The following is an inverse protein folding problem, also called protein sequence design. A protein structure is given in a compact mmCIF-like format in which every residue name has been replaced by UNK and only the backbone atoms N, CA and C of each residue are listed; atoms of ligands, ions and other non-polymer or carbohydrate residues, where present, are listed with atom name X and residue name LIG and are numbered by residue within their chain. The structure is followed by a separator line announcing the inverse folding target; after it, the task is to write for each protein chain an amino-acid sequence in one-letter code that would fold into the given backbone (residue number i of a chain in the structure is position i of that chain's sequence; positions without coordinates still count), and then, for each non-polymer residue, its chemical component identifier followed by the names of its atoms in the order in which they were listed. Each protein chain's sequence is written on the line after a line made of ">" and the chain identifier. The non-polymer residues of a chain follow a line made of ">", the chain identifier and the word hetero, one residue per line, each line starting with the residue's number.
data_IF_668199024586
#
_entry.id   IF_668199024586
#
_cell.length_a   1.000
_cell.length_b   1.000
_cell.length_c   1.000
_cell.angle_alpha   90.00
_cell.angle_beta   90.00
_cell.angle_gamma   90.00
#
_symmetry.space_group_name_H-M   'P 1'
#
loop_
_entity.id
_entity.type
_entity.pdbx_description
1 polymer ?
#
# COMPACT_ATOMS: atom_id res chain seq x y z
N UNK A 1 -4.54 0.78 10.14
CA UNK A 1 -3.44 0.42 9.88
C UNK A 1 -2.34 0.95 9.53
N UNK A 2 -1.23 0.12 9.37
CA UNK A 2 0.20 1.22 9.41
C UNK A 2 1.51 0.40 8.37
N UNK A 3 1.80 0.97 7.47
CA UNK A 3 2.90 0.82 6.76
C UNK A 3 3.86 -0.43 7.13
N UNK A 4 4.15 -1.72 6.65
CA UNK A 4 4.85 -2.73 6.90
C UNK A 4 5.90 -3.10 6.14
N UNK A 5 7.35 -3.31 6.72
CA UNK A 5 8.13 -3.81 5.55
C UNK A 5 8.09 -5.36 4.99
N UNK A 6 8.38 -5.49 3.94
CA UNK A 6 8.18 -6.77 3.24
C UNK A 6 9.65 -7.06 2.33
N UNK A 7 9.95 -8.15 2.10
CA UNK A 7 10.97 -8.59 1.68
C UNK A 7 11.50 -8.04 0.60
N UNK A 8 10.55 -7.72 -0.44
CA UNK A 8 10.60 -7.83 -1.66
C UNK A 8 10.79 -6.01 -1.86
N UNK A 9 10.69 -4.99 -0.92
CA UNK A 9 10.98 -3.38 -0.24
C UNK A 9 12.08 -3.54 -0.63
N UNK A 10 12.12 -2.45 -1.85
CA UNK A 10 13.67 -1.50 -2.30
C UNK A 10 13.31 -0.33 -2.39
N UNK A 11 12.27 0.96 -2.30
CA UNK A 11 12.57 2.38 -1.88
C UNK A 11 11.64 2.40 -0.39
N UNK A 12 11.86 3.81 0.05
CA UNK A 12 11.32 3.99 1.58
C UNK A 12 10.69 5.65 0.77
N UNK A 13 9.92 5.77 0.33
CA UNK A 13 8.99 7.09 0.24
C UNK A 13 8.72 7.62 1.24
N UNK A 14 8.98 9.13 1.00
CA UNK A 14 8.93 10.33 1.97
C UNK A 14 9.80 9.97 3.36
N UNK A 15 10.98 8.97 3.07
CA UNK A 15 11.57 9.63 4.45
C UNK A 15 12.44 10.88 4.51
N UNK A 16 12.30 11.34 3.94
CA UNK A 16 13.13 12.70 3.82
C UNK A 16 12.31 14.33 4.30
N UNK A 17 10.91 13.70 4.55
CA UNK A 17 10.08 14.53 4.45
C UNK A 17 9.41 14.43 5.53
N UNK A 18 9.21 15.57 6.61
CA UNK A 18 9.07 15.53 8.49
C UNK A 18 7.46 15.42 8.45
N UNK A 19 6.71 15.86 7.22
CA UNK A 19 5.20 15.89 7.41
C UNK A 19 4.79 14.47 6.79
N UNK A 20 5.35 13.80 5.91
CA UNK A 20 4.99 12.13 6.15
C UNK A 20 5.53 11.12 6.99
N UNK A 21 4.75 10.10 6.98
CA UNK A 21 5.02 9.17 7.22
C UNK A 21 5.74 8.20 6.58
N UNK A 22 7.08 7.41 6.70
CA UNK A 22 7.85 6.96 5.45
C UNK A 22 7.39 5.70 4.96
N UNK A 23 6.62 5.91 3.87
CA UNK A 23 6.55 4.61 3.48
C UNK A 23 7.04 3.30 2.63
N UNK A 24 7.40 2.23 3.71
CA UNK A 24 8.49 1.11 2.67
C UNK A 24 7.38 0.62 1.41
N UNK A 25 8.52 0.44 0.36
CA UNK A 25 7.81 -0.05 -0.96
C UNK A 25 8.27 -0.86 -1.65
N UNK A 26 8.41 -1.51 -2.57
CA UNK A 26 8.67 -2.05 -3.72
C UNK A 26 7.97 -1.39 -4.84
N UNK A 27 9.24 -0.47 -5.86
CA UNK A 27 9.16 0.01 -7.00
C UNK A 27 9.86 -0.84 -8.48
N UNK A 28 9.04 -1.35 -9.15
CA UNK A 28 9.33 -1.93 -10.51
C UNK A 28 9.57 -1.42 -11.84
N UNK A 29 10.57 -1.75 -12.69
CA UNK A 29 10.74 -0.54 -13.63
C UNK A 29 10.25 0.42 -14.78
N UNK A 30 9.18 -0.39 -14.82
CA UNK A 30 7.01 -0.08 -15.60
C UNK A 30 6.77 1.04 -14.16
N UNK A 31 7.61 1.42 -13.21
CA UNK A 31 6.63 1.67 -11.81
C UNK A 31 5.79 1.81 -10.90
N UNK A 32 5.27 0.34 -10.97
CA UNK A 32 3.95 -0.08 -10.18
C UNK A 32 4.96 0.14 -9.06
N UNK A 33 3.96 0.56 -7.93
CA UNK A 33 4.45 0.70 -6.46
C UNK A 33 3.36 -0.40 -5.72
N UNK A 34 3.97 -0.86 -4.91
CA UNK A 34 3.79 -2.46 -4.03
C UNK A 34 4.34 -1.71 -2.64
N UNK A 35 2.77 -1.55 -1.75
CA UNK A 35 2.74 -1.13 -0.31
C UNK A 35 2.13 -2.61 -0.01
N UNK A 36 2.46 -3.25 1.57
CA UNK A 36 2.27 -3.56 2.70
C UNK A 36 1.64 -2.72 4.05
N UNK A 37 0.21 -3.51 4.08
CA UNK A 37 -0.66 -2.79 5.21
C UNK A 37 -0.48 -3.89 6.33
N UNK A 38 -0.17 -3.60 7.73
CA UNK A 38 -0.74 -4.50 8.88
C UNK A 38 -1.95 -3.64 9.52
N UNK A 39 -2.56 -4.37 9.98
CA UNK A 39 -4.16 -4.10 10.43
C UNK A 39 -4.31 -4.62 11.67
N UNK A 40 -4.75 -3.60 12.48
CA UNK A 40 -5.15 -4.09 13.84
C UNK A 40 -6.35 -5.30 14.09
N UNK A 41 -6.17 -5.98 15.38
CA UNK A 41 -7.37 -6.61 15.44
C UNK A 41 -8.82 -6.36 15.04
N UNK A 42 -9.21 -5.04 16.05
CA UNK A 42 -10.45 -4.30 15.27
C UNK A 42 -10.76 -4.58 14.01
N UNK A 43 -9.44 -3.83 13.16
CA UNK A 43 -9.96 -3.37 12.11
C UNK A 43 -9.95 -4.93 11.17
N UNK A 44 -9.49 -6.08 11.69
CA UNK A 44 -9.20 -7.42 10.91
C UNK A 44 -10.91 -7.83 11.28
N UNK A 45 -12.03 -7.23 12.50
CA UNK A 45 -12.53 -7.80 12.92
C UNK A 45 -14.01 -6.90 11.55
N UNK A 46 -13.63 -5.83 11.96
CA UNK A 46 -14.30 -4.71 10.74
C UNK A 46 -14.30 -5.13 9.15
N UNK A 47 -13.49 -5.76 8.73
CA UNK A 47 -13.45 -5.77 7.23
C UNK A 47 -14.14 -7.43 7.68
N UNK A 48 -13.93 -8.35 8.17
CA UNK A 48 -14.62 -9.29 8.31
C UNK A 48 -16.38 -9.48 8.59
N UNK A 49 -16.39 -8.24 9.38
CA UNK A 49 -18.03 -7.75 9.41
C UNK A 49 -17.93 -7.17 8.09
N UNK A 50 -18.09 -6.13 7.46
CA UNK A 50 -18.26 -5.51 6.38
C UNK A 50 -17.95 -5.71 4.80
N UNK A 51 -16.20 -6.90 4.82
CA UNK A 51 -16.47 -6.90 3.52
C UNK A 51 -15.72 -5.68 2.94
N UNK A 52 -15.48 -4.87 3.52
CA UNK A 52 -15.17 -3.58 2.46
C UNK A 52 -14.20 -3.12 3.04
N UNK A 53 -13.30 -2.80 2.05
CA UNK A 53 -12.09 -2.17 2.14
C UNK A 53 -11.87 -0.59 1.91
N UNK A 54 -11.65 0.76 2.72
CA UNK A 54 -12.07 1.84 1.58
C UNK A 54 -10.70 2.51 1.29
N UNK A 55 -10.33 2.79 -0.04
CA UNK A 55 -8.87 3.66 -0.57
C UNK A 55 -9.26 4.93 -0.52
N UNK A 56 -8.71 5.93 -0.04
CA UNK A 56 -8.19 7.40 -0.29
C UNK A 56 -7.20 7.66 -0.68
N UNK A 57 -7.47 8.34 -2.48
CA UNK A 57 -5.74 8.60 -2.36
C UNK A 57 -5.58 10.00 -2.92
N UNK A 58 -4.46 10.59 -2.61
CA UNK A 58 -4.20 12.08 -3.17
C UNK A 58 -3.77 11.81 -4.23
N UNK A 59 -4.72 12.45 -5.48
CA UNK A 59 -4.10 12.02 -6.58
C UNK A 59 -3.50 14.14 -7.23
N UNK A 60 -3.55 14.64 -6.29
CA UNK A 60 -2.68 16.10 -6.51
C UNK A 60 -3.42 16.78 -7.95
N UNK A 61 -4.76 16.67 -7.68
CA UNK A 61 -5.35 17.32 -9.16
C UNK A 61 -4.29 16.35 -10.64
N UNK A 62 -4.02 15.59 -10.90
CA UNK A 62 -3.42 14.51 -11.82
C UNK A 62 -4.74 13.37 -11.98
N UNK A 63 -4.54 12.93 -13.00
CA UNK A 63 -5.32 12.11 -13.10
C UNK A 63 -4.98 10.75 -12.42
N UNK A 64 -6.33 9.86 -12.30
CA UNK A 64 -5.73 8.88 -11.33
C UNK A 64 -4.89 7.92 -11.96
N UNK A 65 -3.82 7.50 -11.11
CA UNK A 65 -3.07 5.94 -11.40
C UNK A 65 -3.98 4.80 -11.30
N UNK A 66 -3.76 4.08 -12.32
CA UNK A 66 -4.13 2.78 -11.75
C UNK A 66 -3.99 2.05 -10.40
N UNK A 67 -5.25 1.66 -9.71
CA UNK A 67 -5.08 0.73 -7.92
C UNK A 67 -5.33 -0.49 -8.33
N UNK A 68 -4.43 -1.51 -8.12
CA UNK A 68 -4.87 -3.03 -7.49
C UNK A 68 -4.70 -3.46 -6.16
N UNK A 69 -5.55 -3.62 -6.10
CA UNK A 69 -5.48 -4.25 -4.44
C UNK A 69 -6.00 -5.88 -4.12
N UNK A 70 -4.81 -6.41 -3.19
CA UNK A 70 -5.19 -8.00 -2.99
C UNK A 70 -4.87 -8.52 -1.90
N UNK A 71 -5.63 -8.98 -1.09
CA UNK A 71 -5.26 -9.68 0.15
C UNK A 71 -3.89 -11.42 0.23
N UNK A 72 -3.90 -11.54 -1.39
CA UNK A 72 -3.02 -12.36 -1.49
C UNK A 72 -1.75 -12.02 -2.29
N UNK A 73 -0.74 -12.30 -1.75
CA UNK A 73 0.88 -11.62 -1.73
C UNK A 73 1.53 -12.58 -3.40
N UNK A 74 0.64 -13.51 -3.37
CA UNK A 74 0.99 -14.21 -5.07
C UNK A 74 0.98 -13.06 -6.16
N UNK A 75 -0.40 -12.48 -6.10
CA UNK A 75 -0.72 -11.83 -7.11
C UNK A 75 -0.07 -10.22 -7.25
N UNK A 76 0.57 -9.88 -6.55
CA UNK A 76 1.16 -9.20 -7.15
C UNK A 76 2.37 -8.55 -7.46
N UNK A 77 3.24 -10.02 -8.13
CA UNK A 77 4.58 -10.01 -8.38
C UNK A 77 4.66 -11.48 -9.73
N UNK A 78 3.54 -11.27 -10.41
CA UNK A 78 3.19 -12.03 -11.45
C UNK A 78 4.37 -11.07 -12.65
N UNK A 79 4.90 -12.29 -13.72
CA UNK A 79 5.85 -11.89 -14.51
C UNK A 79 4.93 -11.98 -15.69
#
# INVERSE_FOLDING_TARGET
>A
MTPKEFPEQNILFGADQPEYLPLPAHRNEQGDVITCWELSDEEVEMLVETKCLFLSLKTFNQPLQPVFITADRSELFTE
#
